data_IF_120391783796
#
_entry.id   IF_120391783796
#
_cell.length_a   1.000
_cell.length_b   1.000
_cell.length_c   1.000
_cell.angle_alpha   90.00
_cell.angle_beta   90.00
_cell.angle_gamma   90.00
#
_symmetry.space_group_name_H-M   'P 1'
#
loop_
_entity.id
_entity.type
_entity.pdbx_description
1 polymer ?
#
# COMPACT_ATOMS: atom_id res chain seq x y z
N UNK A 1 6.00 54.14 -4.65
CA UNK A 1 6.65 52.82 -3.62
C UNK A 1 5.31 52.18 -2.38
N UNK A 2 4.32 51.46 -2.75
CA UNK A 2 3.34 50.83 -2.15
C UNK A 2 3.55 48.92 -2.23
N UNK A 3 3.91 48.51 -3.33
CA UNK A 3 3.80 47.24 -3.73
C UNK A 3 4.71 45.90 -3.07
N UNK A 4 5.83 46.29 -2.52
CA UNK A 4 6.67 45.82 -1.72
C UNK A 4 6.34 44.97 -0.23
N UNK A 5 5.88 45.68 0.50
CA UNK A 5 5.26 45.13 1.65
C UNK A 5 4.02 43.83 1.66
N UNK A 6 3.25 43.86 0.76
CA UNK A 6 2.11 42.88 0.14
C UNK A 6 2.51 41.86 -0.08
N UNK A 7 3.48 42.13 -1.23
CA UNK A 7 4.30 40.70 -1.72
C UNK A 7 4.95 39.89 -0.55
N UNK A 8 5.88 40.37 0.53
CA UNK A 8 6.38 39.77 1.42
C UNK A 8 5.50 38.99 2.05
N UNK A 9 4.34 39.66 2.68
CA UNK A 9 3.04 38.11 3.25
C UNK A 9 2.61 37.25 2.36
N UNK A 10 2.63 37.82 1.10
CA UNK A 10 2.08 36.55 0.17
C UNK A 10 3.26 35.28 -0.15
N UNK A 11 4.27 35.66 0.12
CA UNK A 11 5.43 34.46 -0.32
C UNK A 11 5.64 34.09 1.00
N UNK A 12 5.90 34.57 2.51
CA UNK A 12 5.51 34.32 3.21
C UNK A 12 4.48 33.07 3.81
N UNK A 13 3.22 33.21 3.40
CA UNK A 13 2.22 32.48 3.59
C UNK A 13 2.21 31.28 2.65
N UNK A 14 2.96 31.30 1.33
CA UNK A 14 3.16 30.32 0.55
C UNK A 14 3.97 29.31 0.86
N UNK A 15 4.95 29.69 1.54
CA UNK A 15 6.45 29.00 2.49
C UNK A 15 5.29 28.49 3.57
N UNK A 16 4.76 28.61 4.29
CA UNK A 16 3.28 27.86 5.22
C UNK A 16 2.95 27.00 4.62
N UNK A 17 2.21 27.08 4.02
CA UNK A 17 1.40 25.82 3.26
C UNK A 17 2.59 24.81 2.68
N UNK A 18 3.68 24.79 2.45
CA UNK A 18 4.39 23.89 1.51
C UNK A 18 5.31 23.13 2.48
N UNK A 19 5.72 23.58 4.07
CA UNK A 19 5.97 23.05 4.74
C UNK A 19 5.37 22.27 6.31
N UNK A 20 4.26 22.24 5.71
CA UNK A 20 3.15 21.34 6.58
C UNK A 20 3.33 19.50 5.76
N UNK A 21 3.94 19.28 6.44
CA UNK A 21 3.72 17.25 6.66
C UNK A 21 2.15 17.11 6.32
N UNK A 22 1.91 16.67 5.25
CA UNK A 22 0.77 15.86 5.08
C UNK A 22 1.15 14.66 5.61
N UNK A 23 1.15 13.76 7.40
CA UNK A 23 1.26 12.89 7.59
C UNK A 23 0.32 12.28 7.05
N UNK A 24 0.20 11.05 6.19
CA UNK A 24 -0.48 10.17 6.19
C UNK A 24 0.00 8.84 6.91
N UNK A 25 -0.56 9.36 8.03
CA UNK A 25 -0.19 8.28 9.12
C UNK A 25 -1.05 6.85 8.56
N UNK A 26 -0.30 5.71 8.44
CA UNK A 26 -0.92 4.22 7.83
C UNK A 26 -2.08 3.80 9.25
N UNK A 27 -3.03 4.01 9.08
CA UNK A 27 -3.91 4.09 9.77
C UNK A 27 -3.83 2.33 9.99
N UNK A 28 -3.75 2.11 11.37
CA UNK A 28 -3.28 0.55 11.84
C UNK A 28 -4.61 -0.29 12.10
N UNK A 29 -5.77 0.00 11.50
CA UNK A 29 -6.85 -0.42 11.70
C UNK A 29 -6.65 -1.60 11.04
N UNK A 30 -6.30 -2.64 10.94
CA UNK A 30 -5.96 -4.29 10.34
C UNK A 30 -7.19 -4.68 11.12
N UNK A 31 -8.17 -5.23 10.65
CA UNK A 31 -9.23 -6.52 10.89
C UNK A 31 -8.19 -7.27 12.02
N UNK A 32 -8.80 -7.74 13.23
CA UNK A 32 -8.36 -8.58 13.91
C UNK A 32 -8.02 -10.02 13.62
N UNK A 33 -6.97 -10.33 13.54
CA UNK A 33 -6.62 -11.85 13.58
C UNK A 33 -7.49 -12.66 13.36
N UNK A 34 -7.98 -13.87 13.10
CA UNK A 34 -8.58 -15.29 12.93
C UNK A 34 -8.42 -15.76 14.26
N UNK A 35 -9.34 -15.80 15.28
CA UNK A 35 -9.18 -16.45 16.69
C UNK A 35 -9.00 -18.13 16.85
N UNK A 36 -9.18 -18.82 15.04
CA UNK A 36 -8.75 -20.65 15.06
C UNK A 36 -7.78 -20.42 14.00
N UNK A 37 -7.32 -21.46 14.44
CA UNK A 37 -6.15 -22.00 13.19
C UNK A 37 -6.57 -22.13 11.88
N UNK A 38 -6.11 -21.81 10.92
CA UNK A 38 -6.65 -21.97 9.53
C UNK A 38 -6.17 -23.67 8.79
N UNK A 39 -6.88 -23.99 8.38
CA UNK A 39 -6.16 -25.56 7.89
C UNK A 39 -5.66 -24.99 6.24
N UNK A 40 -4.53 -24.89 6.12
CA UNK A 40 -4.10 -24.58 4.58
C UNK A 40 -4.76 -24.95 3.50
N UNK A 41 -4.83 -27.09 3.40
CA UNK A 41 -4.90 -27.65 2.46
C UNK A 41 -6.61 -27.19 2.15
N UNK A 42 -7.62 -27.08 3.33
CA UNK A 42 -8.86 -26.46 3.34
C UNK A 42 -8.89 -25.35 2.44
N UNK A 43 -8.46 -24.36 2.94
CA UNK A 43 -8.98 -22.85 2.94
C UNK A 43 -7.71 -22.36 1.95
N UNK A 44 -6.82 -22.41 1.71
CA UNK A 44 -5.08 -21.52 1.40
C UNK A 44 -4.84 -22.41 -0.20
N UNK A 45 -4.82 -23.37 -0.45
CA UNK A 45 -4.15 -24.12 -1.50
C UNK A 45 -5.10 -24.07 -2.56
N UNK A 46 -7.01 -24.20 -2.09
CA UNK A 46 -7.58 -24.26 -3.29
C UNK A 46 -7.79 -22.90 -4.57
N UNK A 47 -7.45 -21.68 -3.38
CA UNK A 47 -6.85 -20.58 -4.07
C UNK A 47 -5.92 -20.24 -4.99
N UNK A 48 -4.74 -20.78 -4.07
CA UNK A 48 -3.52 -21.10 -5.31
C UNK A 48 -3.46 -22.20 -6.69
N UNK A 49 -4.84 -22.84 -6.51
CA UNK A 49 -4.53 -23.73 -7.49
C UNK A 49 -5.54 -22.83 -8.78
N UNK A 50 -6.66 -22.42 -7.95
CA UNK A 50 -7.15 -21.13 -9.09
C UNK A 50 -6.88 -20.37 -9.45
N UNK A 51 -5.49 -19.73 -9.02
CA UNK A 51 -5.15 -18.17 -9.46
C UNK A 51 -3.99 -18.15 -9.74
N UNK A 52 -3.33 -18.94 -9.02
CA UNK A 52 -1.52 -18.97 -9.45
C UNK A 52 -0.84 -20.06 -9.73
N UNK A 53 -1.67 -21.33 -10.04
CA UNK A 53 -0.85 -22.61 -10.63
C UNK A 53 -0.53 -22.75 -12.46
N UNK A 54 -1.70 -21.57 -12.68
CA UNK A 54 -2.21 -21.78 -13.94
C UNK A 54 -0.78 -21.28 -14.86
N UNK A 55 -0.14 -20.18 -14.28
CA UNK A 55 1.30 -19.35 -14.89
C UNK A 55 2.43 -19.69 -13.75
N UNK A 56 2.11 -20.56 -12.68
CA UNK A 56 2.87 -20.67 -11.97
C UNK A 56 3.26 -21.93 -10.96
N UNK A 57 2.26 -23.33 -11.93
CA UNK A 57 2.41 -24.60 -11.47
C UNK A 57 3.31 -25.55 -12.04
N UNK A 58 3.54 -26.64 -11.80
CA UNK A 58 4.61 -27.46 -12.74
C UNK A 58 4.61 -27.41 -14.05
N UNK A 59 3.25 -27.50 -14.51
CA UNK A 59 3.48 -26.97 -15.90
C UNK A 59 3.76 -26.09 -16.93
N UNK A 60 3.65 -24.94 -15.88
CA UNK A 60 4.20 -23.53 -16.60
C UNK A 60 4.38 -22.67 -15.86
N UNK A 61 5.63 -22.44 -15.24
CA UNK A 61 7.13 -21.57 -14.47
C UNK A 61 7.05 -19.98 -14.86
N UNK A 62 6.29 -19.06 -14.85
CA UNK A 62 6.87 -17.61 -14.80
C UNK A 62 7.59 -17.10 -14.11
N UNK A 63 8.66 -16.17 -14.34
CA UNK A 63 9.41 -16.03 -13.66
C UNK A 63 9.91 -16.21 -12.77
N UNK A 64 9.94 -17.09 -12.89
CA UNK A 64 11.12 -18.71 -12.26
C UNK A 64 10.34 -18.90 -10.58
N UNK A 65 9.50 -18.11 -10.45
CA UNK A 65 8.39 -18.44 -9.11
C UNK A 65 7.42 -19.24 -8.75
N UNK A 66 8.59 -20.61 -8.05
CA UNK A 66 7.38 -21.60 -7.44
C UNK A 66 6.45 -21.19 -6.56
N UNK A 67 5.07 -22.07 -6.63
CA UNK A 67 4.02 -21.95 -5.12
C UNK A 67 4.14 -23.36 -4.92
N UNK A 68 4.59 -24.53 -5.47
CA UNK A 68 4.03 -25.84 -5.36
C UNK A 68 5.11 -26.58 -4.29
#
# INVERSE_FOLDING_TARGET
MMTRRRSSWLWISSLVMMALPIGVTADDQLPKPLARRIDFVKEVQPIFEAKCLGCHGAKKQESAFRLD
#
